data_IF_846696281608
#
_entry.id   IF_846696281608
#
_cell.length_a   1.000
_cell.length_b   1.000
_cell.length_c   1.000
_cell.angle_alpha   90.00
_cell.angle_beta   90.00
_cell.angle_gamma   90.00
#
_symmetry.space_group_name_H-M   'P 1'
#
loop_
_entity.id
_entity.type
_entity.pdbx_description
1 polymer ?
#
# COMPACT_ATOMS: atom_id res chain seq x y z
N UNK A 1 8.19 -16.82 24.35
CA UNK A 1 7.23 -15.63 24.79
C UNK A 1 7.85 -15.03 22.98
N UNK A 2 8.78 -15.05 23.11
CA UNK A 2 9.49 -14.42 21.25
C UNK A 2 8.58 -15.36 20.40
N UNK A 3 8.74 -16.72 20.24
CA UNK A 3 8.21 -17.85 19.65
C UNK A 3 6.99 -17.61 19.54
N UNK A 4 6.41 -17.95 20.28
CA UNK A 4 4.58 -17.40 20.62
C UNK A 4 4.29 -16.22 20.00
N UNK A 5 4.77 -15.02 20.07
CA UNK A 5 4.51 -13.72 19.72
C UNK A 5 4.58 -14.08 17.82
N UNK A 6 5.92 -14.35 17.54
CA UNK A 6 5.88 -14.55 16.01
C UNK A 6 4.77 -15.24 15.25
N UNK A 7 4.41 -16.86 16.08
CA UNK A 7 3.28 -17.33 15.92
C UNK A 7 2.25 -16.80 15.63
N UNK A 8 1.91 -16.22 17.07
CA UNK A 8 0.95 -15.26 16.36
C UNK A 8 0.60 -13.85 15.26
N UNK A 9 1.50 -13.34 15.17
CA UNK A 9 1.39 -12.29 14.19
C UNK A 9 0.97 -12.98 12.71
N UNK A 10 2.28 -14.53 12.32
CA UNK A 10 1.72 -15.17 11.37
C UNK A 10 0.39 -15.66 11.60
N UNK A 11 -0.32 -16.13 12.60
CA UNK A 11 -1.45 -16.51 12.37
C UNK A 11 -2.36 -15.22 12.22
N UNK A 12 -1.81 -14.70 12.71
CA UNK A 12 -2.74 -13.49 11.99
C UNK A 12 -3.23 -12.67 11.03
N UNK A 13 -2.17 -13.08 10.04
CA UNK A 13 -2.21 -12.99 8.33
C UNK A 13 -2.83 -13.94 7.99
N UNK A 14 -3.45 -15.10 8.32
CA UNK A 14 -4.58 -16.47 7.95
C UNK A 14 -5.71 -15.29 7.96
N UNK A 15 -5.79 -15.14 9.67
CA UNK A 15 -7.25 -14.46 10.33
C UNK A 15 -7.61 -13.11 8.96
N UNK A 16 -6.82 -12.44 8.62
CA UNK A 16 -6.88 -11.48 7.93
C UNK A 16 -6.90 -11.89 6.70
N UNK A 17 -6.74 -12.71 5.67
CA UNK A 17 -7.04 -13.52 4.43
C UNK A 17 -8.08 -13.87 4.80
N UNK A 18 -8.63 -14.81 5.93
CA UNK A 18 -9.98 -15.55 6.12
C UNK A 18 -11.40 -14.54 6.10
N UNK A 19 -11.35 -13.22 6.61
CA UNK A 19 -12.05 -12.35 6.57
C UNK A 19 -12.95 -11.98 5.59
N UNK A 20 -12.14 -12.17 4.31
CA UNK A 20 -12.28 -12.44 3.18
C UNK A 20 -12.16 -10.58 2.20
N UNK A 21 -12.93 -9.52 3.10
CA UNK A 21 -13.16 -8.53 2.34
C UNK A 21 -12.13 -7.29 3.81
N UNK A 22 -11.74 -6.00 2.94
CA UNK A 22 -11.19 -5.01 3.86
C UNK A 22 -11.27 -3.82 3.33
N UNK A 23 -11.53 -2.41 3.69
CA UNK A 23 -11.21 -1.64 3.30
C UNK A 23 -9.84 -0.88 4.29
N UNK A 24 -9.00 -0.26 3.41
CA UNK A 24 -7.64 0.00 3.61
C UNK A 24 -7.25 1.16 3.63
N UNK A 25 -6.35 2.01 4.31
CA UNK A 25 -5.41 3.22 3.93
C UNK A 25 -3.86 2.58 3.66
N UNK A 26 -3.11 3.47 3.11
CA UNK A 26 -1.54 3.12 2.94
C UNK A 26 -1.00 4.40 2.65
N UNK A 27 0.28 4.27 2.97
CA UNK A 27 1.31 5.47 2.85
C UNK A 27 2.86 4.54 2.70
N UNK A 28 3.15 6.13 1.71
CA UNK A 28 4.73 5.64 1.68
C UNK A 28 4.90 6.90 1.58
N UNK A 29 7.24 6.60 2.21
CA UNK A 29 7.55 8.38 2.59
C UNK A 29 8.21 8.66 1.22
N UNK A 30 7.96 10.30 1.10
CA UNK A 30 9.24 10.98 0.37
C UNK A 30 10.37 12.01 1.43
N UNK A 31 11.58 11.54 0.81
CA UNK A 31 12.32 12.69 1.22
C UNK A 31 12.28 14.25 1.65
N UNK A 32 11.42 14.74 1.28
CA UNK A 32 10.73 16.04 1.52
C UNK A 32 9.02 16.26 2.10
N UNK A 33 8.54 15.17 2.42
CA UNK A 33 7.33 14.93 2.95
C UNK A 33 6.28 13.81 2.73
N UNK A 34 5.13 13.49 2.33
CA UNK A 34 3.98 12.69 2.26
C UNK A 34 4.31 12.30 0.77
N UNK A 35 4.97 11.22 -0.16
CA UNK A 35 5.38 10.59 -1.34
C UNK A 35 3.88 10.13 -2.03
N UNK A 36 3.27 9.25 -1.19
CA UNK A 36 1.47 9.36 -1.47
C UNK A 36 0.81 8.67 -0.38
N UNK A 37 -0.26 8.18 -0.80
CA UNK A 37 -1.64 8.23 0.14
C UNK A 37 -2.41 7.21 -1.21
N UNK A 38 -2.87 5.89 -0.49
CA UNK A 38 -3.84 4.79 -1.13
C UNK A 38 -4.76 4.87 -0.10
N UNK A 39 -6.61 5.07 -0.24
CA UNK A 39 -7.18 4.35 -0.03
C UNK A 39 -7.93 3.31 -1.11
N UNK A 40 -8.68 2.64 -0.52
CA UNK A 40 -9.18 1.17 -1.54
C UNK A 40 -10.16 0.31 -0.47
N UNK A 41 -10.34 -0.60 -1.56
CA UNK A 41 -10.74 -2.13 -0.25
C UNK A 41 -10.19 -3.24 -1.02
N UNK A 42 -10.04 -4.18 -0.41
CA UNK A 42 -9.51 -5.65 -1.25
C UNK A 42 -10.45 -6.76 -0.28
N UNK A 43 -9.96 -7.27 -1.47
CA UNK A 43 -10.95 -8.83 -1.27
C UNK A 43 -9.78 -9.99 -1.45
N UNK A 44 -9.12 -10.37 -0.49
CA UNK A 44 -8.72 -11.38 -0.11
C UNK A 44 -8.81 -13.23 -1.14
N UNK A 45 -10.09 -12.61 -0.75
CA UNK A 45 -10.60 -14.32 -1.13
C UNK A 45 -10.13 -14.48 -2.65
N UNK A 46 -10.73 -13.42 -3.44
CA UNK A 46 -10.59 -13.26 -5.12
C UNK A 46 -9.23 -12.57 -5.66
N UNK A 47 -8.21 -12.28 -4.28
CA UNK A 47 -7.35 -11.31 -4.91
C UNK A 47 -7.84 -10.41 -5.64
N UNK A 48 -8.25 -9.37 -5.42
CA UNK A 48 -8.55 -8.37 -6.31
C UNK A 48 -8.54 -6.79 -5.25
N UNK A 49 -8.21 -5.75 -5.69
CA UNK A 49 -8.48 -4.55 -5.06
C UNK A 49 -8.78 -3.50 -5.60
N UNK A 50 -9.45 -2.19 -5.48
CA UNK A 50 -9.63 -1.39 -6.31
C UNK A 50 -8.80 -0.09 -4.71
N UNK A 51 -8.26 0.76 -5.40
CA UNK A 51 -7.81 1.74 -5.16
C UNK A 51 -7.84 3.55 -5.89
N UNK A 52 -7.62 4.23 -4.99
CA UNK A 52 -7.87 5.37 -5.47
C UNK A 52 -6.06 6.07 -4.59
N UNK A 53 -5.44 6.64 -6.05
CA UNK A 53 -3.74 7.08 -5.17
C UNK A 53 -3.50 8.20 -5.36
N UNK A 54 -2.98 9.07 -4.50
CA UNK A 54 -2.40 10.33 -4.77
C UNK A 54 -0.96 10.34 -4.27
N UNK A 55 -0.30 10.90 -5.14
CA UNK A 55 1.22 11.19 -5.03
C UNK A 55 1.53 12.66 -5.39
N UNK A 56 2.44 12.96 -4.46
CA UNK A 56 3.36 14.08 -4.39
C UNK A 56 4.45 13.81 -5.11
N UNK A 57 4.71 14.48 -6.38
CA UNK A 57 6.03 14.31 -7.22
C UNK A 57 6.61 15.83 -7.22
N UNK A 58 7.96 15.30 -6.62
CA UNK A 58 8.72 16.53 -7.31
C UNK A 58 8.90 17.17 -8.61
N UNK A 59 9.03 18.35 -8.47
CA UNK A 59 9.14 18.84 -10.25
C UNK A 59 10.77 18.38 -10.60
N UNK A 60 10.84 17.59 -11.16
CA UNK A 60 11.98 17.38 -12.01
C UNK A 60 12.06 18.43 -13.36
N UNK A 61 12.83 20.00 -12.90
CA UNK A 61 13.35 20.79 -13.87
C UNK A 61 14.80 20.25 -13.67
N UNK A 62 15.72 20.11 -14.95
CA UNK A 62 15.39 19.80 -16.70
C UNK A 62 16.66 18.88 -16.86
N UNK A 63 16.31 18.71 -18.60
CA UNK A 63 15.81 18.55 -19.82
C UNK A 63 15.18 17.76 -20.43
N UNK A 64 14.36 17.04 -21.22
CA UNK A 64 14.04 17.50 -22.63
C UNK A 64 12.82 16.83 -22.65
N UNK A 65 11.75 17.88 -23.50
CA UNK A 65 10.79 18.39 -24.38
C UNK A 65 9.69 19.55 -23.80
N UNK A 66 10.39 20.46 -24.58
CA UNK A 66 9.24 21.58 -25.09
C UNK A 66 7.95 22.06 -24.61
N UNK A 67 7.86 22.58 -23.26
CA UNK A 67 6.68 23.58 -23.18
C UNK A 67 6.91 24.39 -21.93
N UNK A 68 8.03 23.68 -20.76
CA UNK A 68 7.61 24.07 -19.33
C UNK A 68 8.55 25.48 -19.48
N UNK A 69 8.80 25.96 -20.89
CA UNK A 69 10.53 26.73 -20.53
C UNK A 69 9.40 28.64 -20.70
N UNK A 70 8.63 28.72 -20.74
CA UNK A 70 7.80 29.68 -20.88
C UNK A 70 7.21 29.96 -19.81
N UNK A 71 7.58 29.72 -18.52
CA UNK A 71 6.96 30.45 -17.15
C UNK A 71 7.93 29.89 -16.08
N UNK A 72 8.77 30.70 -15.79
CA UNK A 72 9.72 30.50 -14.87
C UNK A 72 9.58 30.63 -13.55
N UNK A 73 8.09 30.59 -12.75
CA UNK A 73 7.21 30.69 -11.73
C UNK A 73 6.84 28.68 -11.17
N UNK A 74 7.34 27.64 -12.42
CA UNK A 74 6.89 26.10 -12.50
C UNK A 74 8.01 25.60 -12.26
N UNK A 75 9.46 26.13 -12.08
CA UNK A 75 10.51 25.59 -10.98
C UNK A 75 10.71 25.47 -9.85
N UNK A 76 10.37 24.41 -9.38
CA UNK A 76 10.20 23.38 -8.51
C UNK A 76 8.27 23.29 -7.70
N UNK A 77 8.00 23.49 -8.44
CA UNK A 77 6.78 23.41 -8.05
C UNK A 77 5.77 21.68 -8.05
N UNK A 78 5.64 21.69 -6.10
CA UNK A 78 5.07 19.98 -6.34
C UNK A 78 3.84 19.65 -7.14
N UNK A 79 3.79 18.55 -7.58
CA UNK A 79 2.73 18.17 -8.42
C UNK A 79 1.79 17.35 -8.06
N UNK A 80 0.68 17.03 -7.79
CA UNK A 80 -0.29 16.06 -6.95
C UNK A 80 -0.87 14.99 -8.14
N UNK A 81 -0.71 14.47 -8.47
CA UNK A 81 -0.82 13.02 -9.29
C UNK A 81 -2.00 11.97 -8.68
N UNK A 82 -3.22 11.93 -9.11
CA UNK A 82 -4.50 11.24 -8.46
C UNK A 82 -4.28 10.02 -9.52
N UNK A 83 -4.58 8.21 -9.00
CA UNK A 83 -4.52 7.41 -10.20
C UNK A 83 -5.32 6.67 -9.21
N UNK A 84 -6.14 6.32 -10.37
CA UNK A 84 -7.25 5.06 -10.06
C UNK A 84 -6.80 3.66 -10.44
N UNK A 85 -7.02 3.30 -9.99
CA UNK A 85 -6.56 1.51 -10.00
C UNK A 85 -7.17 0.22 -9.56
N UNK A 86 -7.21 -1.07 -10.05
CA UNK A 86 -8.05 -2.16 -9.50
C UNK A 86 -6.38 -2.77 -9.77
N UNK A 87 -6.56 -4.20 -9.09
CA UNK A 87 -6.03 -5.67 -9.33
C UNK A 87 -6.80 -6.89 -9.70
N UNK A 88 -6.76 -7.25 -10.20
CA UNK A 88 -7.42 -8.61 -10.73
C UNK A 88 -6.41 -9.97 -11.15
N UNK A 89 -6.88 -10.61 -10.71
CA UNK A 89 -5.96 -12.39 -11.14
C UNK A 89 -4.90 -11.64 -11.20
N UNK A 90 -3.67 -11.29 -9.96
CA UNK A 90 -2.71 -10.80 -10.08
C UNK A 90 -2.03 -9.27 -10.82
N UNK A 91 -2.76 -8.74 -11.50
CA UNK A 91 -2.63 -8.05 -12.61
C UNK A 91 -3.04 -6.74 -12.06
N UNK A 92 -1.95 -5.47 -12.10
CA UNK A 92 -2.40 -4.18 -11.95
C UNK A 92 -2.67 -3.38 -13.13
N UNK A 93 -3.81 -2.85 -13.28
CA UNK A 93 -4.91 -2.37 -14.38
C UNK A 93 -4.79 -0.85 -13.41
N UNK A 94 -4.64 0.12 -14.39
CA UNK A 94 -4.41 1.57 -13.93
C UNK A 94 -5.60 2.21 -14.93
N UNK A 95 -6.46 2.80 -14.33
CA UNK A 95 -7.94 3.15 -14.92
C UNK A 95 -7.50 4.76 -15.58
N UNK A 96 -8.09 5.32 -17.39
CA UNK A 96 -7.64 6.08 -17.85
C UNK A 96 -9.27 6.57 -17.89
N UNK A 97 -9.24 8.19 -18.52
CA UNK A 97 -10.33 8.54 -19.31
C UNK A 97 -10.08 7.61 -20.66
N UNK A 98 -10.94 7.66 -21.33
CA UNK A 98 -10.58 7.35 -22.69
C UNK A 98 -9.88 8.78 -23.92
N UNK A 99 -8.90 8.45 -24.16
CA UNK A 99 -8.55 9.96 -24.90
C UNK A 99 -9.46 10.30 -26.29
N UNK A 100 -10.22 11.52 -26.34
CA UNK A 100 -10.53 11.91 -27.05
C UNK A 100 -12.08 11.46 -26.99
N UNK A 101 -13.05 12.68 -27.17
CA UNK A 101 -14.55 12.93 -27.31
C UNK A 101 -15.05 12.57 -25.98
N UNK A 102 -16.57 13.07 -25.73
CA UNK A 102 -17.58 13.10 -24.42
C UNK A 102 -17.27 11.89 -23.21
N UNK A 103 -17.41 12.79 -22.24
CA UNK A 103 -17.47 11.58 -20.66
C UNK A 103 -18.31 10.45 -21.40
N UNK A 104 -17.96 8.97 -21.45
CA UNK A 104 -18.96 7.78 -21.73
C UNK A 104 -19.04 6.86 -20.58
N UNK A 105 -18.96 7.99 -19.51
CA UNK A 105 -18.79 7.47 -18.04
C UNK A 105 -18.23 5.76 -17.88
N UNK A 106 -17.66 6.11 -18.57
CA UNK A 106 -16.59 4.70 -18.08
C UNK A 106 -15.08 4.94 -18.06
N UNK A 107 -14.11 4.31 -17.35
CA UNK A 107 -12.65 3.99 -17.63
C UNK A 107 -12.15 3.20 -18.23
N UNK A 108 -11.14 3.07 -19.47
CA UNK A 108 -10.51 1.90 -19.71
C UNK A 108 -9.37 1.54 -18.51
N UNK A 109 -9.55 0.06 -18.56
CA UNK A 109 -8.24 -0.15 -17.88
C UNK A 109 -7.26 -0.62 -18.68
N UNK A 110 -5.47 -0.23 -18.34
CA UNK A 110 -4.66 0.19 -18.91
C UNK A 110 -3.46 -1.26 -17.84
N UNK A 111 -3.54 -2.53 -18.51
CA UNK A 111 -2.76 -3.34 -18.26
C UNK A 111 -1.36 -2.91 -17.87
N UNK A 112 -0.63 -2.93 -16.07
CA UNK A 112 0.45 -2.47 -16.19
C UNK A 112 1.64 -3.95 -15.64
N UNK A 113 0.85 -4.59 -15.38
CA UNK A 113 1.48 -5.97 -15.29
C UNK A 113 1.11 -6.68 -14.20
N UNK A 114 2.00 -7.99 -13.79
CA UNK A 114 1.49 -8.99 -12.90
C UNK A 114 2.27 -8.63 -11.10
N UNK A 115 3.08 -7.40 -11.26
CA UNK A 115 3.35 -6.78 -9.76
C UNK A 115 2.64 -6.17 -9.08
N UNK A 116 1.59 -6.32 -9.40
CA UNK A 116 0.50 -5.48 -8.86
C UNK A 116 0.23 -5.56 -7.40
N UNK A 117 -0.30 -7.04 -6.67
CA UNK A 117 -0.56 -7.41 -5.81
C UNK A 117 0.56 -7.46 -4.91
N UNK A 118 1.91 -7.60 -5.67
CA UNK A 118 2.50 -7.30 -4.10
C UNK A 118 3.24 -5.83 -3.76
N UNK A 119 3.09 -4.99 -4.56
CA UNK A 119 2.81 -3.41 -4.01
C UNK A 119 1.58 -3.13 -3.66
N UNK A 120 0.12 -3.77 -3.01
CA UNK A 120 -0.78 -3.36 -2.11
C UNK A 120 -1.20 -3.84 -1.17
N UNK A 121 -1.45 -3.79 -0.12
CA UNK A 121 -2.08 -4.65 0.57
C UNK A 121 -2.17 -5.69 0.97
N UNK A 122 -2.47 -6.71 -0.29
CA UNK A 122 -1.94 -7.89 0.19
C UNK A 122 -1.09 -8.29 -0.13
N UNK A 123 0.20 -7.84 -0.47
CA UNK A 123 1.53 -7.92 -0.39
C UNK A 123 2.16 -7.27 0.33
N UNK A 124 1.91 -6.22 1.63
CA UNK A 124 2.07 -6.08 2.73
C UNK A 124 1.76 -6.96 3.71
N UNK A 125 0.52 -7.59 3.72
CA UNK A 125 0.01 -8.70 4.85
C UNK A 125 0.83 -9.34 4.52
N UNK A 126 0.60 -9.86 3.30
CA UNK A 126 1.86 -11.66 3.16
C UNK A 126 3.43 -11.55 3.89
N UNK A 127 4.33 -10.06 3.57
CA UNK A 127 5.07 -9.71 4.21
C UNK A 127 5.56 -10.23 5.48
N UNK A 128 4.26 -10.52 6.56
CA UNK A 128 4.80 -10.30 8.14
C UNK A 128 4.31 -12.30 7.96
N UNK A 129 4.26 -12.96 7.54
CA UNK A 129 4.86 -14.39 7.12
C UNK A 129 5.74 -14.53 7.72
N UNK A 130 6.95 -13.39 7.15
CA UNK A 130 8.47 -13.79 7.29
C UNK A 130 8.75 -13.03 8.24
N UNK A 131 8.07 -13.08 9.50
CA UNK A 131 8.46 -12.53 11.06
C UNK A 131 9.55 -13.02 12.01
N UNK A 132 10.30 -12.71 12.07
CA UNK A 132 11.66 -14.01 12.57
C UNK A 132 11.88 -13.46 14.04
N UNK A 133 11.56 -12.05 14.54
CA UNK A 133 11.17 -11.96 15.64
C UNK A 133 10.23 -10.71 16.66
N UNK A 134 9.75 -11.50 17.27
CA UNK A 134 8.56 -10.36 17.90
C UNK A 134 8.40 -10.00 19.47
N UNK A 135 8.34 -8.70 19.96
CA UNK A 135 8.35 -7.94 21.36
C UNK A 135 6.97 -7.90 21.61
N UNK A 136 6.68 -7.72 23.00
CA UNK A 136 5.63 -6.55 22.91
C UNK A 136 5.66 -5.53 22.88
N UNK A 137 4.55 -4.41 22.35
CA UNK A 137 4.71 -3.43 22.00
C UNK A 137 4.52 -2.64 22.84
N UNK A 138 4.19 -1.24 22.78
CA UNK A 138 3.66 -0.54 23.57
C UNK A 138 2.08 -0.33 24.62
N UNK A 139 1.37 -1.44 23.60
CA UNK A 139 0.07 -2.01 24.26
C UNK A 139 -0.08 -3.10 23.77
N UNK A 140 -1.28 -3.91 24.76
CA UNK A 140 -1.24 -5.49 24.62
C UNK A 140 -1.88 -5.80 23.24
N UNK A 141 -2.29 -5.17 22.29
CA UNK A 141 -2.55 -5.58 20.73
C UNK A 141 -1.63 -4.98 19.61
N UNK A 142 -0.56 -4.31 20.22
CA UNK A 142 0.96 -3.61 19.58
C UNK A 142 2.22 -4.78 19.77
N UNK A 143 2.43 -5.52 18.62
CA UNK A 143 3.60 -5.99 18.41
C UNK A 143 4.96 -5.44 18.03
N UNK A 144 6.30 -5.12 18.25
CA UNK A 144 6.92 -4.67 18.00
C UNK A 144 7.34 -5.80 17.09
N UNK A 145 7.94 -6.32 15.70
CA UNK A 145 8.44 -7.31 14.45
C UNK A 145 10.28 -6.60 13.70
N UNK A 146 10.48 -7.58 13.62
CA UNK A 146 11.58 -8.01 12.94
C UNK A 146 11.11 -8.80 12.19
N UNK A 147 11.29 -8.10 10.28
CA UNK A 147 10.62 -9.27 9.00
C UNK A 147 11.99 -9.29 8.48
N UNK A 148 11.60 -10.87 7.65
CA UNK A 148 12.47 -11.49 6.92
C UNK A 148 12.47 -11.29 5.43
N UNK A 149 12.15 -10.60 4.37
CA UNK A 149 10.93 -10.89 2.94
C UNK A 149 11.60 -12.12 2.19
N UNK A 150 13.14 -12.46 2.63
CA UNK A 150 13.24 -14.05 1.89
C UNK A 150 12.71 -14.75 2.43
N UNK A 151 12.56 -14.85 4.03
CA UNK A 151 11.96 -15.79 4.48
C UNK A 151 10.02 -15.72 4.52
N UNK A 152 9.50 -14.66 4.29
CA UNK A 152 8.20 -14.47 3.61
C UNK A 152 7.83 -14.97 2.37
N UNK A 153 9.16 -14.98 1.30
CA UNK A 153 9.07 -15.82 0.12
C UNK A 153 9.03 -17.73 0.19
N UNK A 154 9.82 -17.90 1.54
CA UNK A 154 10.13 -19.33 1.52
C UNK A 154 8.12 -19.76 1.96
N UNK A 155 7.96 -18.93 3.00
CA UNK A 155 6.58 -19.27 3.32
C UNK A 155 5.24 -18.52 2.57
N UNK A 156 5.42 -17.99 1.60
CA UNK A 156 4.90 -17.95 0.53
C UNK A 156 3.41 -19.33 0.00
N UNK A 157 2.10 -18.92 0.10
CA UNK A 157 1.77 -20.10 -0.65
C UNK A 157 2.26 -19.74 -2.28
N UNK A 158 2.15 -20.97 -3.36
CA UNK A 158 2.81 -21.47 -4.83
C UNK A 158 2.60 -19.59 -5.76
N UNK A 159 0.98 -19.92 -5.25
CA UNK A 159 0.45 -18.54 -5.83
C UNK A 159 0.58 -17.33 -5.61
N UNK A 160 1.24 -16.52 -4.19
CA UNK A 160 1.75 -15.44 -4.02
C UNK A 160 2.80 -15.63 -4.02
N UNK A 161 4.11 -16.27 -4.38
CA UNK A 161 5.21 -16.20 -4.81
C UNK A 161 5.93 -15.35 -5.95
N UNK A 162 5.58 -16.08 -7.05
CA UNK A 162 5.71 -15.17 -7.70
C UNK A 162 5.58 -13.42 -8.05
N UNK A 163 4.16 -12.83 -7.04
CA UNK A 163 3.85 -11.81 -7.42
C UNK A 163 4.99 -10.93 -6.46
N UNK A 164 5.19 -11.68 -5.29
CA UNK A 164 5.64 -11.47 -4.04
C UNK A 164 7.29 -11.23 -4.02
N UNK A 165 7.34 -12.01 -5.27
CA UNK A 165 9.32 -12.33 -5.79
C UNK A 165 8.94 -10.59 -6.65
N UNK A 166 8.49 -10.80 -7.33
CA UNK A 166 8.46 -9.27 -8.10
C UNK A 166 8.74 -8.32 -8.09
N UNK A 167 7.82 -8.07 -6.86
CA UNK A 167 7.64 -6.64 -5.42
C UNK A 167 9.31 -6.24 -5.07
N UNK A 168 9.82 -8.02 -4.88
CA UNK A 168 10.76 -7.53 -4.27
C UNK A 168 11.68 -7.37 -4.89
N UNK A 169 12.00 -7.86 -6.12
CA UNK A 169 13.08 -7.78 -7.04
C UNK A 169 12.98 -6.26 -7.46
N UNK A 170 11.86 -5.51 -7.80
CA UNK A 170 11.57 -4.71 -8.49
C UNK A 170 12.10 -3.28 -6.92
N UNK A 171 11.95 -3.48 -6.12
CA UNK A 171 11.81 -2.79 -4.56
C UNK A 171 10.80 -1.65 -4.81
N UNK A 172 9.42 -2.36 -5.44
CA UNK A 172 8.48 -1.31 -5.20
C UNK A 172 8.02 -0.99 -4.16
N UNK A 173 7.92 -1.77 -2.86
CA UNK A 173 7.34 -2.15 -1.48
C UNK A 173 8.26 -1.08 -1.03
N UNK A 174 9.35 -0.22 -1.41
CA UNK A 174 10.23 0.74 -0.39
C UNK A 174 11.23 0.15 0.30
N UNK A 175 11.23 -1.54 -0.16
CA UNK A 175 11.76 -2.67 0.86
C UNK A 175 13.20 -3.48 0.31
N UNK A 176 14.03 -2.84 -1.00
CA UNK A 176 15.12 -3.64 -0.90
C UNK A 176 15.98 -4.36 -0.58
N UNK A 177 15.60 -3.90 0.86
CA UNK A 177 16.58 -4.36 2.27
C UNK A 177 15.79 -5.86 2.80
N UNK A 178 16.60 -6.39 3.06
CA UNK A 178 15.95 -7.97 2.62
C UNK A 178 15.56 -8.32 4.25
N UNK A 179 15.99 -7.34 5.25
CA UNK A 179 15.07 -7.51 6.55
C UNK A 179 14.78 -6.00 6.83
N UNK A 180 13.63 -5.70 7.59
CA UNK A 180 13.11 -4.75 8.03
C UNK A 180 12.80 -4.69 9.76
N UNK A 181 12.46 -4.08 10.17
CA UNK A 181 12.50 -3.50 11.34
C UNK A 181 10.26 -2.77 11.47
N UNK A 182 9.64 -3.32 12.43
CA UNK A 182 8.51 -2.67 12.35
C UNK A 182 7.38 -2.73 13.74
N UNK A 183 6.10 -2.47 13.36
CA UNK A 183 5.13 -2.62 14.23
C UNK A 183 3.60 -3.07 13.67
N UNK A 184 3.35 -4.11 14.21
CA UNK A 184 1.91 -4.39 14.04
C UNK A 184 0.40 -4.45 14.84
N UNK A 185 -0.26 -3.55 14.73
CA UNK A 185 -1.69 -3.83 16.06
C UNK A 185 -2.29 -5.08 15.24
N UNK A 186 -3.33 -5.64 16.15
CA UNK A 186 -4.27 -6.54 16.19
C UNK A 186 -5.24 -6.60 17.06
N UNK A 187 -6.76 -6.67 15.80
CA UNK A 187 -7.47 -6.42 16.07
C UNK A 187 -7.96 -7.85 17.26
N UNK A 188 -9.01 -7.34 18.15
CA UNK A 188 -9.67 -7.88 18.96
C UNK A 188 -9.68 -9.79 18.54
N UNK A 189 -10.43 -9.84 17.33
CA UNK A 189 -10.13 -11.43 16.63
C UNK A 189 -8.58 -12.08 16.03
N UNK A 190 -7.66 -11.33 16.84
CA UNK A 190 -6.77 -11.70 16.24
C UNK A 190 -6.04 -11.49 14.84
N UNK A 191 -6.72 -10.46 14.14
CA UNK A 191 -6.33 -10.00 12.57
C UNK A 191 -5.38 -9.20 12.72
N UNK A 192 -4.78 -8.60 11.59
CA UNK A 192 -3.81 -7.26 11.08
C UNK A 192 -4.91 -6.16 11.32
N UNK A 193 -4.59 -5.12 12.13
CA UNK A 193 -5.45 -4.05 12.16
C UNK A 193 -4.48 -2.84 11.67
N UNK A 194 -3.20 -2.60 11.87
CA UNK A 194 -2.23 -1.68 11.36
C UNK A 194 -0.94 -2.51 10.98
N UNK A 195 -0.46 -2.24 10.15
CA UNK A 195 0.99 -2.45 10.16
C UNK A 195 2.00 -1.41 9.53
N UNK A 196 3.12 -1.23 10.50
CA UNK A 196 4.27 -0.21 10.28
C UNK A 196 5.04 -0.56 10.12
N UNK A 197 5.95 -0.69 9.23
CA UNK A 197 7.66 -0.89 8.29
C UNK A 197 8.61 0.45 8.12
N UNK A 198 9.61 0.29 9.27
CA UNK A 198 10.37 1.16 8.87
C UNK A 198 11.07 1.07 7.21
N UNK A 199 11.30 2.30 6.40
CA UNK A 199 12.07 2.12 5.39
C UNK A 199 13.22 2.14 5.22
N UNK A 200 14.43 0.88 4.86
CA UNK A 200 15.98 1.30 5.22
C UNK A 200 16.34 2.37 4.23
N UNK A 201 18.01 3.11 4.12
CA UNK A 201 17.82 4.04 3.43
C UNK A 201 18.38 3.38 2.00
N UNK A 202 18.00 4.06 0.68
CA UNK A 202 18.57 3.35 -0.41
C UNK A 202 17.71 1.67 -0.91
N UNK A 203 16.42 1.76 0.15
CA UNK A 203 15.65 0.66 -0.45
C UNK A 203 14.38 0.58 -1.15
N UNK A 204 14.45 2.12 -2.35
CA UNK A 204 13.76 2.00 -3.53
C UNK A 204 14.60 2.38 -4.72
N UNK A 205 14.58 2.26 -5.89
CA UNK A 205 15.50 3.33 -6.39
C UNK A 205 14.15 4.53 -7.00
N UNK A 206 12.71 3.93 -6.49
CA UNK A 206 12.13 4.81 -7.20
C UNK A 206 11.71 6.51 -5.76
N UNK A 207 11.96 6.03 -4.74
CA UNK A 207 11.31 6.79 -3.48
C UNK A 207 13.11 7.46 -3.18
N UNK A 208 12.81 8.81 -3.47
CA UNK A 208 13.86 9.15 -2.12
C UNK A 208 13.95 9.33 -0.93
N UNK A 209 14.32 7.79 -0.49
CA UNK A 209 13.87 7.88 0.93
C UNK A 209 15.48 8.57 1.76
N UNK A 210 15.32 9.54 2.48
CA UNK A 210 16.37 9.87 2.55
C UNK A 210 16.75 9.18 4.36
N UNK A 211 17.78 8.88 4.81
CA UNK A 211 18.58 8.39 6.06
C UNK A 211 17.90 7.96 6.75
N UNK A 212 16.90 7.14 7.22
CA UNK A 212 16.57 6.43 8.55
C UNK A 212 15.47 7.27 9.77
N UNK A 213 14.65 8.11 8.85
CA UNK A 213 13.07 8.17 9.21
C UNK A 213 11.96 7.73 8.53
N UNK A 214 12.03 6.92 7.45
CA UNK A 214 10.98 7.06 6.44
C UNK A 214 10.58 5.68 6.68
N UNK A 215 8.89 5.77 6.85
CA UNK A 215 7.97 4.56 6.76
C UNK A 215 7.21 4.34 5.99
N UNK A 216 6.68 3.15 6.00
CA UNK A 216 5.41 2.02 5.14
C UNK A 216 4.39 2.20 6.14
N UNK A 217 3.19 2.40 5.73
CA UNK A 217 2.40 2.17 6.95
C UNK A 217 0.67 1.80 5.70
N UNK A 218 0.24 0.55 7.07
CA UNK A 218 -0.84 0.10 6.31
C UNK A 218 -2.36 0.10 7.51
N UNK A 219 -3.07 0.64 7.16
CA UNK A 219 -4.65 0.26 8.42
C UNK A 219 -5.35 -0.57 7.65
N UNK A 220 -5.89 -1.43 8.10
CA UNK A 220 -7.30 -2.33 7.25
C UNK A 220 -8.17 -1.96 8.62
N UNK A 221 -9.98 -1.73 7.78
CA UNK A 221 -10.61 -1.30 8.85
C UNK A 221 -11.79 -2.21 8.12
N UNK A 222 -13.42 -2.40 8.90
CA UNK A 222 -14.07 -3.36 8.43
C UNK A 222 -13.79 -4.73 7.59
N UNK A 223 -13.03 -5.01 8.68
CA UNK A 223 -12.87 -6.22 8.02
C UNK A 223 -13.78 -7.55 8.41
N UNK A 224 -14.12 -8.22 6.85
CA UNK A 224 -15.29 -8.26 6.83
C UNK A 224 -16.88 -8.45 6.56
N UNK A 225 -16.43 -6.90 6.37
CA UNK A 225 -17.60 -6.42 5.81
C UNK A 225 -17.66 -6.39 4.29
N UNK A 226 -18.29 -7.18 3.19
CA UNK A 226 -18.82 -7.20 2.22
C UNK A 226 -18.62 -5.70 0.93
N UNK A 227 -17.54 -6.12 0.22
CA UNK A 227 -17.17 -4.87 -0.78
C UNK A 227 -17.36 -5.41 -2.26
N UNK A 228 -18.01 -5.06 -2.84
CA UNK A 228 -17.93 -5.48 -4.54
C UNK A 228 -17.42 -4.51 -5.08
N UNK A 229 -15.89 -5.35 -6.00
CA UNK A 229 -14.54 -4.45 -6.09
C UNK A 229 -15.36 -4.27 -7.94
N UNK A 230 -15.24 -3.79 -8.42
CA UNK A 230 -15.73 -3.96 -10.13
C UNK A 230 -14.76 -4.73 -11.02
N UNK A 231 -14.51 -5.49 -11.97
CA UNK A 231 -14.05 -5.97 -13.05
C UNK A 231 -14.07 -5.22 -14.07
N UNK A 232 -13.17 -5.05 -15.22
CA UNK A 232 -13.02 -4.97 -16.07
C UNK A 232 -13.73 -5.52 -17.23
N UNK A 233 -14.83 -5.40 -18.12
CA UNK A 233 -15.56 -6.03 -19.27
C UNK A 233 -14.96 -6.66 -20.23
N UNK A 234 -15.45 -7.34 -20.94
CA UNK A 234 -14.49 -8.02 -22.23
C UNK A 234 -13.52 -6.78 -23.41
N UNK A 235 -14.23 -5.50 -22.82
CA UNK A 235 -13.55 -4.21 -23.61
C UNK A 235 -12.51 -3.71 -22.84
N UNK A 236 -12.12 -4.28 -21.55
CA UNK A 236 -11.27 -3.70 -20.58
C UNK A 236 -12.08 -2.39 -19.88
N UNK A 237 -13.52 -1.98 -19.75
CA UNK A 237 -13.97 -0.75 -19.55
C UNK A 237 -14.49 -1.42 -18.21
N UNK A 238 -14.22 -0.12 -17.53
CA UNK A 238 -15.11 -0.07 -16.10
C UNK A 238 -15.89 1.33 -16.22
N UNK A 239 -17.54 0.72 -16.04
CA UNK A 239 -18.02 2.19 -15.20
C UNK A 239 -17.55 2.88 -14.03
N UNK A 240 -17.56 4.29 -14.36
CA UNK A 240 -16.86 4.94 -13.08
C UNK A 240 -18.21 5.29 -11.71
N UNK A 241 -19.42 4.73 -12.19
CA UNK A 241 -20.21 4.41 -10.94
C UNK A 241 -19.48 3.58 -9.98
N UNK A 242 -19.60 2.16 -10.98
CA UNK A 242 -19.25 1.01 -9.99
C UNK A 242 -17.61 1.84 -9.33
N UNK A 243 -17.10 1.55 -9.70
CA UNK A 243 -15.79 1.85 -9.18
C UNK A 243 -16.00 2.87 -7.63
N UNK A 244 -16.49 3.95 -8.00
CA UNK A 244 -17.04 5.05 -6.82
C UNK A 244 -17.88 4.36 -5.98
N UNK A 245 -18.55 3.74 -6.24
CA UNK A 245 -19.59 2.86 -5.51
C UNK A 245 -18.72 2.08 -4.16
N UNK A 246 -17.41 1.83 -4.98
CA UNK A 246 -16.38 0.79 -3.60
C UNK A 246 -16.54 1.85 -2.45
N UNK A 247 -16.01 3.52 -2.69
CA UNK A 247 -16.20 4.54 -1.84
C UNK A 247 -16.76 5.10 -1.09
N UNK A 248 -18.18 5.17 -1.50
CA UNK A 248 -19.34 5.54 -0.63
C UNK A 248 -19.54 5.62 0.58
N UNK A 249 -19.91 6.09 1.69
CA UNK A 249 -19.88 5.60 3.05
C UNK A 249 -18.71 5.61 3.85
N UNK A 250 -17.75 5.20 3.22
CA UNK A 250 -16.15 5.06 4.04
C UNK A 250 -15.62 6.34 4.29
N UNK A 251 -14.82 5.96 5.62
CA UNK A 251 -14.37 6.96 6.25
C UNK A 251 -13.14 7.31 4.98
N UNK A 252 -13.00 8.26 4.85
CA UNK A 252 -11.96 9.14 3.91
C UNK A 252 -10.40 8.91 4.59
N UNK A 253 -9.02 8.17 4.01
CA UNK A 253 -8.23 8.01 4.44
C UNK A 253 -7.58 9.61 5.64
N UNK A 254 -7.76 10.57 5.06
CA UNK A 254 -7.43 11.93 5.25
C UNK A 254 -7.14 11.90 7.04
N UNK A 255 -8.65 11.94 7.82
CA UNK A 255 -8.69 11.91 8.89
C UNK A 255 -8.27 11.16 10.22
N UNK A 256 -8.17 9.73 9.04
CA UNK A 256 -7.33 8.39 10.07
C UNK A 256 -5.77 8.56 10.01
N UNK A 257 -5.23 9.31 8.77
CA UNK A 257 -4.02 9.69 8.34
C UNK A 257 -3.43 10.87 9.69
N UNK A 258 -4.02 11.54 9.47
CA UNK A 258 -3.94 12.98 10.51
C UNK A 258 -3.93 12.53 11.64
N UNK A 259 -4.57 11.25 12.52
CA UNK A 259 -4.51 11.01 13.55
C UNK A 259 -3.16 10.49 13.88
N UNK A 260 -3.09 9.48 12.96
CA UNK A 260 -1.76 8.57 13.00
C UNK A 260 -0.74 9.54 13.25
N UNK A 261 -0.41 10.64 11.90
CA UNK A 261 0.80 11.71 12.71
C UNK A 261 0.86 12.45 14.39
N UNK A 262 -0.55 12.51 14.81
CA UNK A 262 -0.37 13.25 15.85
C UNK A 262 0.03 12.40 17.30
N UNK A 263 -0.06 10.63 16.80
CA UNK A 263 0.62 9.62 17.84
C UNK A 263 2.04 9.67 17.34
N UNK A 264 2.67 9.70 16.09
CA UNK A 264 3.82 9.34 16.25
C UNK A 264 5.06 10.69 16.17
N UNK A 265 4.57 11.67 16.69
CA UNK A 265 5.43 12.89 16.84
C UNK A 265 5.88 13.08 18.47
N UNK A 266 5.14 12.19 19.24
CA UNK A 266 5.60 12.25 20.80
C UNK A 266 6.12 11.67 21.36
N UNK A 267 7.02 10.66 20.50
CA UNK A 267 7.64 9.51 20.77
C UNK A 267 9.54 10.38 20.85
N UNK A 268 9.32 11.10 19.70
CA UNK A 268 10.57 11.89 19.74
C UNK A 268 10.95 13.45 20.45
N UNK A 269 10.13 13.85 21.57
CA UNK A 269 10.13 14.82 22.49
C UNK A 269 10.61 14.77 23.61
N UNK A 270 11.18 13.74 23.89
CA UNK A 270 11.75 12.89 24.98
C UNK A 270 13.04 12.74 25.08
N UNK A 271 13.72 13.41 25.27
CA UNK A 271 15.29 13.10 25.25
C UNK A 271 16.12 14.45 25.71
#
# INVERSE_FOLDING_TARGET
>A
MTEELSARVRAAVDATHAAGTTMFCWRMPAGRGDLGSCEGAVDFDRGRLAMRSRFQIPSLAEPEMDSALDDPSRIGAEWTVENRSIVMDGTFYALQEPAGAEPTGTWEAARMGVEGLAATPIGMVSWLRGVTSAQPGPSPDVVRVRLDLRKALEMASEEDRPALRAALDAGRIGLTATEVTGEVELDPQGRVRRMWAMVPPGASPYLAVEAGQDSIELLLNDLGAPVEIPSPDESSRIPISDFLAVFEGQPQCGPALEQMWASSGSAAAGS
#
